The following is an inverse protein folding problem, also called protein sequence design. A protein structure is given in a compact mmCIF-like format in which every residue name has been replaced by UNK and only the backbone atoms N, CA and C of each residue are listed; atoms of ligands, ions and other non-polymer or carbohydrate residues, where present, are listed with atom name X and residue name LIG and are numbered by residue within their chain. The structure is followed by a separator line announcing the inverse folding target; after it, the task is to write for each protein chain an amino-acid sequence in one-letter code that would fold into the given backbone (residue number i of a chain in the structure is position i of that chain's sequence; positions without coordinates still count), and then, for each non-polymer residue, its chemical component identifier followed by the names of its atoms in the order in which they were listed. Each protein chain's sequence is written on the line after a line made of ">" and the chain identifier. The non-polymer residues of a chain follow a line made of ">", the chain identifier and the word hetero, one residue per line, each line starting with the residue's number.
data_IF_975094327222
#
_entry.id   IF_975094327222
#
_cell.length_a   1.000
_cell.length_b   1.000
_cell.length_c   1.000
_cell.angle_alpha   90.00
_cell.angle_beta   90.00
_cell.angle_gamma   90.00
#
_symmetry.space_group_name_H-M   'P 1'
#
loop_
_entity.id
_entity.type
_entity.pdbx_description
1 polymer ?
#
# COMPACT_ATOMS: atom_id res chain seq x y z
N UNK A 1 -10.90 23.92 25.31
CA UNK A 1 -11.59 22.57 25.38
C UNK A 1 -10.78 22.03 23.36
N UNK A 2 -9.54 21.90 23.31
CA UNK A 2 -9.15 21.57 21.94
C UNK A 2 -7.88 20.30 22.07
N UNK A 3 -7.21 20.65 23.13
CA UNK A 3 -5.72 20.19 23.29
C UNK A 3 -6.25 18.37 23.27
N UNK A 4 -7.01 17.80 24.38
CA UNK A 4 -6.59 16.59 24.78
C UNK A 4 -7.30 15.58 23.49
N UNK A 5 -7.46 16.11 22.12
CA UNK A 5 -7.21 14.75 21.18
C UNK A 5 -6.25 14.98 20.24
N UNK A 6 -5.48 16.16 20.18
CA UNK A 6 -3.88 15.89 20.05
C UNK A 6 -3.36 15.41 20.66
N UNK A 7 -3.15 15.48 22.10
CA UNK A 7 -2.54 14.67 22.58
C UNK A 7 -2.33 13.16 22.68
N UNK A 8 -4.06 12.55 22.25
CA UNK A 8 -4.08 11.15 22.04
C UNK A 8 -3.94 10.94 21.02
N UNK A 9 -4.28 11.24 19.93
CA UNK A 9 -3.24 10.82 18.50
C UNK A 9 -2.10 10.72 18.42
N UNK A 10 -1.29 11.31 19.37
CA UNK A 10 0.31 11.37 19.61
C UNK A 10 0.78 9.92 20.21
N UNK A 11 -0.18 9.38 21.13
CA UNK A 11 0.41 8.53 22.05
C UNK A 11 0.56 6.65 21.38
N UNK A 12 -0.17 6.90 19.96
CA UNK A 12 -0.24 5.90 19.24
C UNK A 12 0.49 5.92 17.94
N UNK A 13 0.80 6.76 17.73
CA UNK A 13 2.42 6.90 16.69
C UNK A 13 3.10 5.27 16.29
N UNK A 14 2.57 4.83 16.19
CA UNK A 14 3.73 3.06 15.68
C UNK A 14 4.75 3.11 14.52
N UNK A 15 5.76 2.79 14.54
CA UNK A 15 6.06 2.70 13.35
C UNK A 15 6.32 0.85 12.89
N UNK A 16 6.25 0.68 12.06
CA UNK A 16 6.21 -0.45 11.28
C UNK A 16 6.61 -0.72 10.27
N UNK A 17 7.53 -2.43 10.22
CA UNK A 17 8.35 -2.07 9.03
C UNK A 17 7.75 -3.69 8.39
N UNK A 18 7.59 -3.51 7.37
CA UNK A 18 7.51 -4.70 6.09
C UNK A 18 8.27 -5.18 4.96
N UNK A 19 8.97 -6.50 5.29
CA UNK A 19 9.39 -6.60 4.50
C UNK A 19 9.02 -7.15 3.04
N UNK A 20 9.24 -7.02 2.02
CA UNK A 20 8.63 -7.07 0.51
C UNK A 20 9.86 -7.68 -0.12
N UNK A 21 9.11 -9.36 -0.95
CA UNK A 21 9.80 -9.66 -1.62
C UNK A 21 10.45 -8.52 -3.20
N UNK A 22 11.58 -8.88 -3.40
CA UNK A 22 12.42 -8.13 -4.38
C UNK A 22 11.87 -8.24 -5.70
N UNK A 23 10.68 -8.97 -6.15
CA UNK A 23 10.12 -9.24 -7.41
C UNK A 23 8.48 -8.34 -7.61
N UNK A 24 8.58 -8.01 -5.71
CA UNK A 24 7.21 -6.93 -5.70
C UNK A 24 7.68 -5.72 -5.67
N UNK A 25 9.18 -5.23 -5.50
CA UNK A 25 9.70 -4.10 -5.55
C UNK A 25 9.26 -3.02 -6.58
N UNK A 26 8.46 -3.69 -7.31
CA UNK A 26 8.27 -1.89 -8.46
C UNK A 26 6.67 -1.52 -8.20
N UNK A 27 6.13 -2.72 -7.98
CA UNK A 27 4.80 -2.37 -7.61
C UNK A 27 4.56 -1.64 -6.18
N UNK A 28 5.82 -1.21 -5.33
CA UNK A 28 5.97 -0.91 -3.76
C UNK A 28 5.24 0.62 -4.29
N UNK A 29 5.82 1.61 -5.08
CA UNK A 29 5.09 2.72 -5.92
C UNK A 29 3.98 2.90 -5.44
N UNK A 30 3.30 2.90 -6.43
CA UNK A 30 1.65 2.11 -6.44
C UNK A 30 1.27 1.83 -5.44
N UNK A 31 1.38 0.86 -4.54
CA UNK A 31 0.99 0.43 -3.00
C UNK A 31 0.50 1.72 -2.59
N UNK A 32 1.95 2.24 -2.30
CA UNK A 32 2.29 3.25 -1.01
C UNK A 32 1.17 4.34 -1.79
N UNK A 33 1.26 4.73 -2.67
CA UNK A 33 0.60 5.82 -3.33
C UNK A 33 -1.29 5.56 -2.93
N UNK A 34 -1.87 4.40 -3.07
CA UNK A 34 -3.19 4.27 -2.74
C UNK A 34 -3.02 3.86 -1.51
N UNK A 35 -2.29 3.42 -0.27
CA UNK A 35 -2.31 3.57 1.03
C UNK A 35 -2.28 4.77 1.89
N UNK A 36 -1.69 5.74 1.38
CA UNK A 36 -1.58 7.02 1.74
C UNK A 36 -3.17 7.40 1.59
N UNK A 37 -3.40 7.34 0.61
CA UNK A 37 -5.16 7.62 0.18
C UNK A 37 -5.88 7.14 1.28
N UNK A 38 -5.69 5.92 1.75
CA UNK A 38 -6.75 4.79 2.17
C UNK A 38 -6.13 5.21 3.73
N UNK A 39 -5.35 6.03 4.00
CA UNK A 39 -4.77 5.79 5.20
C UNK A 39 -3.99 7.37 5.29
N UNK A 40 -4.89 8.61 5.86
CA UNK A 40 -4.07 9.98 5.27
C UNK A 40 -3.59 10.49 6.75
N UNK A 41 -3.72 9.34 8.20
CA UNK A 41 -3.14 9.54 9.13
C UNK A 41 -1.95 9.04 9.44
N UNK A 42 -1.33 7.99 8.55
CA UNK A 42 -0.31 7.09 8.33
C UNK A 42 0.62 7.77 6.93
N UNK A 43 1.86 7.66 7.19
CA UNK A 43 2.54 7.92 6.42
C UNK A 43 3.61 6.51 5.72
N UNK A 44 3.79 6.21 4.44
CA UNK A 44 4.10 5.03 3.56
C UNK A 44 5.11 5.46 3.06
N UNK A 45 6.65 4.92 2.98
CA UNK A 45 7.57 4.87 2.25
C UNK A 45 8.14 3.91 1.86
N UNK A 46 8.57 4.07 0.83
CA UNK A 46 9.27 3.14 0.12
C UNK A 46 11.09 2.83 0.67
N UNK A 47 11.88 2.18 1.31
CA UNK A 47 13.18 2.01 1.06
C UNK A 47 13.90 0.38 1.34
N UNK A 48 14.06 0.20 -0.35
CA UNK A 48 14.71 -0.77 -0.68
C UNK A 48 13.76 -1.64 -0.93
N UNK A 49 13.61 -2.96 0.20
CA UNK A 49 13.15 -3.83 -0.04
C UNK A 49 12.08 -4.03 1.19
N UNK A 50 11.93 -2.49 1.78
CA UNK A 50 11.04 -2.55 3.18
C UNK A 50 9.96 -1.36 2.82
N UNK A 51 9.02 -1.72 3.21
CA UNK A 51 7.72 -0.29 3.28
C UNK A 51 7.51 0.25 4.59
N UNK A 52 7.86 1.18 5.16
CA UNK A 52 8.28 1.78 6.76
C UNK A 52 6.80 2.66 6.56
N UNK A 53 6.10 1.92 7.36
CA UNK A 53 4.43 2.66 7.71
C UNK A 53 4.68 3.22 9.34
N UNK A 54 4.33 4.85 8.94
CA UNK A 54 4.72 5.65 10.61
C UNK A 54 3.04 6.69 10.60
N UNK A 55 2.95 6.73 12.38
CA UNK A 55 1.90 6.84 12.35
C UNK A 55 0.54 6.30 13.11
N UNK A 56 -0.77 6.76 13.01
CA UNK A 56 -1.50 6.21 13.33
C UNK A 56 -2.31 4.99 12.67
N UNK A 57 -1.86 3.98 13.02
CA UNK A 57 -1.64 2.65 11.73
C UNK A 57 -2.71 1.70 12.84
N UNK A 58 -3.39 1.51 13.86
CA UNK A 58 -3.84 1.15 14.53
C UNK A 58 -3.57 -0.67 14.76
N UNK A 59 -4.02 -1.30 14.30
CA UNK A 59 -3.55 -2.86 14.67
C UNK A 59 -2.45 -3.15 13.38
N UNK A 60 -1.41 -3.69 14.09
CA UNK A 60 -0.26 -3.49 13.06
C UNK A 60 -0.36 -5.18 12.60
N UNK A 61 -0.76 -5.71 12.64
CA UNK A 61 -1.47 -6.97 11.60
C UNK A 61 -2.29 -6.72 10.83
N UNK A 62 -3.35 -6.06 11.08
CA UNK A 62 -4.73 -5.87 9.84
C UNK A 62 -3.62 -4.88 9.20
N UNK A 63 -2.76 -3.87 9.39
CA UNK A 63 -1.91 -2.75 8.52
C UNK A 63 -1.46 -3.42 7.91
N UNK A 64 0.12 -4.73 8.45
CA UNK A 64 0.41 -5.76 7.72
C UNK A 64 -0.26 -6.22 6.57
N UNK A 65 -1.37 -6.98 6.61
CA UNK A 65 -2.21 -7.53 5.52
C UNK A 65 -2.53 -6.45 4.36
N UNK A 66 -2.95 -5.54 5.00
CA UNK A 66 -3.41 -4.36 3.63
C UNK A 66 -2.04 -3.83 3.26
N UNK A 67 -1.31 -3.92 3.73
CA UNK A 67 0.55 -3.90 2.77
C UNK A 67 0.49 -4.65 2.04
N UNK A 68 0.58 -5.95 2.09
CA UNK A 68 0.31 -7.09 1.14
C UNK A 68 -0.47 -7.53 0.28
N UNK A 69 -1.60 -6.73 0.52
CA UNK A 69 -2.71 -6.85 -0.03
C UNK A 69 -2.90 -5.95 -1.42
N UNK A 70 -2.25 -4.55 -0.89
CA UNK A 70 -2.34 -3.72 -1.67
C UNK A 70 -1.10 -4.23 -2.96
N UNK A 71 0.19 -4.42 -2.73
CA UNK A 71 1.08 -5.11 -3.27
C UNK A 71 0.91 -6.13 -4.40
N UNK A 72 0.32 -7.22 -4.24
CA UNK A 72 0.03 -8.67 -4.52
C UNK A 72 -1.27 -8.07 -5.87
N UNK A 73 -1.95 -7.18 -5.42
CA UNK A 73 -3.30 -6.65 -6.42
C UNK A 73 -2.52 -5.75 -7.27
N UNK A 74 -1.64 -4.82 -7.11
CA UNK A 74 -0.79 -3.88 -8.24
C UNK A 74 -0.20 -5.49 -9.36
N UNK A 75 0.31 -6.11 -8.64
CA UNK A 75 0.88 -6.90 -9.84
C UNK A 75 0.13 -8.01 -10.07
N UNK A 76 -0.82 -8.18 -9.71
CA UNK A 76 -1.90 -8.84 -10.31
C UNK A 76 -2.71 -8.13 -11.57
N UNK A 77 -2.99 -6.74 -11.19
CA UNK A 77 -3.70 -6.06 -12.03
C UNK A 77 -2.63 -5.88 -13.24
N UNK A 78 -1.24 -5.76 -13.27
CA UNK A 78 0.18 -6.03 -14.11
C UNK A 78 -0.32 -6.75 -15.08
N UNK A 79 -0.74 -8.04 -14.12
CA UNK A 79 -0.44 -9.19 -14.78
C UNK A 79 -1.61 -9.80 -15.94
N UNK A 80 -2.43 -8.95 -15.41
CA UNK A 80 -4.06 -9.18 -15.88
C UNK A 80 -4.26 -8.02 -17.32
N UNK A 81 -3.10 -7.31 -17.61
CA UNK A 81 -3.59 -6.14 -18.03
C UNK A 81 -3.50 -6.69 -19.53
N UNK A 82 -1.88 -7.32 -19.93
CA UNK A 82 -1.56 -8.33 -20.64
C UNK A 82 -2.76 -8.90 -21.49
N UNK A 83 -3.38 -10.35 -20.84
CA UNK A 83 -4.59 -10.65 -21.12
C UNK A 83 -5.95 -9.56 -21.70
N UNK A 84 -6.36 -8.30 -21.21
CA UNK A 84 -7.49 -7.80 -21.10
C UNK A 84 -6.42 -6.99 -22.39
N UNK A 85 -5.53 -6.77 -22.40
CA UNK A 85 -5.49 -5.70 -24.05
C UNK A 85 -5.12 -6.67 -25.44
N UNK A 86 -4.87 -7.65 -25.18
CA UNK A 86 -5.05 -8.67 -25.95
C UNK A 86 -6.33 -9.34 -26.24
N UNK A 87 -6.96 -9.61 -25.41
CA UNK A 87 -8.58 -9.60 -25.75
C UNK A 87 -9.20 -8.71 -26.49
N UNK A 88 -8.67 -7.22 -26.42
CA UNK A 88 -9.74 -5.86 -26.37
C UNK A 88 -9.36 -5.86 -28.07
N UNK A 89 -7.98 -5.83 -28.26
CA UNK A 89 -7.60 -6.22 -29.48
C UNK A 89 -8.18 -7.11 -30.43
N UNK A 90 -7.92 -8.49 -30.04
CA UNK A 90 -8.82 -9.84 -30.97
C UNK A 90 -10.17 -9.12 -31.03
N UNK A 91 -10.80 -8.23 -30.25
CA UNK A 91 -12.46 -7.65 -30.63
C UNK A 91 -13.06 -6.69 -31.43
N UNK A 92 -11.55 -5.47 -31.18
CA UNK A 92 -11.26 -4.63 -32.34
C UNK A 92 -10.47 -4.65 -33.81
N UNK A 93 -10.02 -5.94 -33.85
CA UNK A 93 -9.84 -6.49 -35.12
C UNK A 93 -10.59 -6.69 -36.05
N UNK A 94 -11.73 -7.18 -35.39
CA UNK A 94 -12.75 -7.56 -36.50
C UNK A 94 -13.95 -6.87 -36.81
#
# INVERSE_FOLDING_TARGET
>A
MADRKADLDAENSAAMEVEIEPALSDFAGAAVTRLGYLHPRATFNVRDHVIVVEGAIGDAPTMRRDVLHALYRERISDRGEDLRTRLIEGLLSR
#
